data_IF_883322150578
#
_entry.id   IF_883322150578
#
_cell.length_a   1.000
_cell.length_b   1.000
_cell.length_c   1.000
_cell.angle_alpha   90.00
_cell.angle_beta   90.00
_cell.angle_gamma   90.00
#
_symmetry.space_group_name_H-M   'P 1'
#
loop_
_entity.id
_entity.type
_entity.pdbx_description
1 polymer ?
#
# COMPACT_ATOMS: atom_id res chain seq x y z
N UNK A 1 20.64 -11.53 39.93
CA UNK A 1 19.85 -11.20 39.65
C UNK A 1 19.92 -10.21 37.82
N UNK A 2 19.95 -10.62 37.40
CA UNK A 2 20.25 -9.36 35.55
C UNK A 2 19.01 -8.68 35.67
N UNK A 3 19.79 -7.50 35.67
CA UNK A 3 19.40 -6.54 35.14
C UNK A 3 18.55 -6.40 34.26
N UNK A 4 17.13 -6.74 34.51
CA UNK A 4 16.47 -6.39 32.89
C UNK A 4 16.79 -5.32 32.28
N UNK A 5 17.51 -5.13 30.71
CA UNK A 5 17.51 -3.72 30.30
C UNK A 5 16.31 -3.08 29.94
N UNK A 6 15.76 -2.08 30.67
CA UNK A 6 14.93 -1.12 30.34
C UNK A 6 13.68 -1.32 29.00
N UNK A 7 12.64 -1.18 29.20
CA UNK A 7 11.92 -2.16 28.30
C UNK A 7 11.98 -1.56 27.24
N UNK A 8 12.43 -0.36 27.07
CA UNK A 8 12.00 0.98 25.83
C UNK A 8 13.42 0.66 25.03
N UNK A 9 14.49 0.50 25.98
CA UNK A 9 15.64 -0.10 24.85
C UNK A 9 15.42 -1.30 24.05
N UNK A 10 14.91 -2.29 24.82
CA UNK A 10 14.59 -3.59 24.85
C UNK A 10 13.58 -3.27 23.11
N UNK A 11 12.15 -2.72 24.02
CA UNK A 11 11.61 -2.42 22.12
C UNK A 11 12.41 -1.82 20.92
N UNK A 12 13.51 -0.83 21.17
CA UNK A 12 14.28 -0.24 20.09
C UNK A 12 15.08 -1.18 19.59
N UNK A 13 15.48 -2.09 20.51
CA UNK A 13 16.45 -3.25 20.15
C UNK A 13 15.64 -3.79 19.06
N UNK A 14 14.59 -4.47 19.25
CA UNK A 14 13.50 -5.39 18.50
C UNK A 14 13.17 -4.63 17.32
N UNK A 15 12.87 -3.44 17.24
CA UNK A 15 12.22 -3.08 16.24
C UNK A 15 13.39 -2.58 15.23
N UNK A 16 14.53 -2.10 15.38
CA UNK A 16 15.89 -2.07 14.74
C UNK A 16 16.33 -3.37 14.10
N UNK A 17 16.17 -4.05 14.96
CA UNK A 17 16.06 -5.96 14.42
C UNK A 17 15.61 -6.23 13.36
N UNK A 18 14.15 -6.20 13.49
CA UNK A 18 13.45 -6.29 12.70
C UNK A 18 13.23 -5.18 11.20
N UNK A 19 13.13 -4.28 11.26
CA UNK A 19 13.55 -3.26 9.94
C UNK A 19 15.25 -3.53 9.14
N UNK A 20 16.13 -3.71 9.89
CA UNK A 20 17.46 -3.78 9.18
C UNK A 20 17.26 -5.48 8.30
N UNK A 21 16.16 -6.53 9.55
CA UNK A 21 15.96 -7.93 8.20
C UNK A 21 15.12 -7.74 7.61
N UNK A 22 14.13 -6.91 7.16
CA UNK A 22 13.01 -6.21 6.50
C UNK A 22 13.90 -5.47 5.13
N UNK A 23 14.78 -4.48 5.62
CA UNK A 23 15.22 -3.92 4.80
C UNK A 23 16.69 -4.66 3.77
N UNK A 24 17.01 -5.94 3.77
CA UNK A 24 18.22 -7.14 3.87
C UNK A 24 16.65 -8.36 2.49
N UNK A 25 15.88 -8.40 2.97
CA UNK A 25 14.98 -8.93 3.03
C UNK A 25 13.74 -8.75 1.80
N UNK A 26 12.98 -8.14 1.73
CA UNK A 26 12.08 -7.41 1.20
C UNK A 26 12.45 -6.47 0.20
N UNK A 27 12.74 -6.36 -1.05
CA UNK A 27 12.76 -5.55 -2.16
C UNK A 27 11.75 -4.24 -1.66
N UNK A 28 12.48 -3.23 -1.72
CA UNK A 28 11.54 -1.87 -1.71
C UNK A 28 10.97 -1.11 -3.00
N UNK A 29 9.96 -1.04 -3.71
CA UNK A 29 9.14 -1.17 -4.53
C UNK A 29 9.91 0.68 -4.99
N UNK A 30 10.24 0.81 -6.20
CA UNK A 30 10.90 1.64 -6.81
C UNK A 30 10.25 2.84 -7.18
N UNK A 31 9.31 3.28 -6.26
CA UNK A 31 8.24 4.55 -6.69
C UNK A 31 7.79 4.93 -7.61
N UNK A 32 8.46 4.08 -8.39
CA UNK A 32 7.82 4.57 -10.15
C UNK A 32 6.64 4.04 -10.31
N UNK A 33 5.82 4.52 -10.77
CA UNK A 33 4.51 4.23 -11.11
C UNK A 33 4.93 3.95 -12.98
N UNK A 34 4.50 2.09 -12.61
CA UNK A 34 4.95 1.40 -14.19
C UNK A 34 4.00 2.36 -14.92
N UNK A 35 4.82 2.75 -16.11
CA UNK A 35 4.26 3.41 -17.32
C UNK A 35 2.96 2.58 -17.86
N UNK A 36 1.57 3.54 -17.59
CA UNK A 36 0.32 2.64 -18.11
C UNK A 36 0.58 1.36 -18.88
N UNK A 37 0.24 0.32 -18.30
CA UNK A 37 0.30 -0.87 -19.15
C UNK A 37 -0.73 -0.74 -20.10
N UNK A 38 -0.09 -0.78 -21.64
CA UNK A 38 -1.06 -1.44 -22.41
C UNK A 38 -1.37 -3.48 -22.28
N UNK A 39 -2.15 -3.88 -21.48
CA UNK A 39 -2.39 -5.50 -21.49
C UNK A 39 -2.23 -5.88 -23.15
N UNK A 40 -2.63 -5.25 -24.51
CA UNK A 40 -2.49 -6.10 -25.50
C UNK A 40 -1.31 -5.31 -26.29
N UNK A 41 -0.32 -4.64 -25.55
CA UNK A 41 0.95 -4.42 -26.06
C UNK A 41 1.93 -4.84 -26.09
N UNK A 42 2.93 -5.57 -26.86
CA UNK A 42 3.66 -6.70 -26.78
C UNK A 42 4.70 -6.28 -27.96
N UNK A 43 6.26 -7.47 -28.00
CA UNK A 43 7.66 -7.54 -28.61
C UNK A 43 7.15 -7.00 -30.33
N UNK A 44 5.94 -7.75 -30.61
CA UNK A 44 5.19 -7.96 -31.80
C UNK A 44 4.82 -6.69 -32.44
N UNK A 45 4.19 -5.66 -31.46
CA UNK A 45 3.61 -4.38 -31.45
C UNK A 45 5.35 -3.11 -31.66
N UNK A 46 5.84 -3.52 -30.90
CA UNK A 46 7.21 -2.69 -30.90
C UNK A 46 7.83 -3.16 -31.89
N UNK A 47 8.19 -4.21 -32.48
CA UNK A 47 8.90 -4.65 -33.86
C UNK A 47 8.04 -3.74 -34.86
N UNK A 48 6.74 -3.72 -34.96
CA UNK A 48 6.00 -3.29 -36.13
C UNK A 48 6.11 -1.56 -35.81
N UNK A 49 5.97 -1.34 -35.02
CA UNK A 49 6.34 0.22 -34.85
C UNK A 49 7.83 0.79 -34.98
N UNK A 50 8.79 -0.09 -34.58
CA UNK A 50 9.94 0.34 -34.96
C UNK A 50 10.24 0.31 -36.58
N UNK A 51 9.55 -0.30 -37.08
CA UNK A 51 9.46 -0.86 -38.58
C UNK A 51 8.93 0.50 -39.48
N UNK A 52 7.45 0.38 -38.72
CA UNK A 52 7.02 1.80 -38.96
C UNK A 52 7.86 3.19 -39.10
N UNK A 53 8.60 3.19 -37.65
CA UNK A 53 9.36 4.55 -37.46
C UNK A 53 10.36 4.66 -38.76
N UNK A 54 11.77 3.82 -39.03
CA UNK A 54 12.62 3.30 -39.78
C UNK A 54 12.20 4.07 -40.49
N UNK A 55 10.92 3.11 -41.48
CA UNK A 55 10.76 3.79 -43.09
C UNK A 55 9.98 5.63 -43.18
N UNK A 56 9.57 5.88 -41.61
CA UNK A 56 8.81 7.13 -41.33
C UNK A 56 10.20 7.84 -41.75
N UNK A 57 11.23 8.12 -41.01
CA UNK A 57 12.12 8.66 -41.10
C UNK A 57 13.19 8.48 -42.27
N UNK A 58 13.38 7.63 -42.99
CA UNK A 58 13.68 8.05 -44.61
C UNK A 58 12.43 8.49 -45.23
N UNK A 59 11.75 8.65 -45.30
CA UNK A 59 10.54 9.45 -46.21
C UNK A 59 10.72 10.70 -45.98
N UNK A 60 10.52 10.65 -44.51
CA UNK A 60 10.56 12.46 -43.72
C UNK A 60 12.34 12.55 -44.87
N UNK A 61 13.17 12.52 -44.27
CA UNK A 61 14.64 12.51 -45.05
C UNK A 61 14.31 13.24 -46.44
N UNK A 62 13.88 12.01 -47.03
CA UNK A 62 14.00 11.47 -48.20
C UNK A 62 12.51 11.76 -49.20
N UNK A 63 11.76 12.58 -49.35
CA UNK A 63 10.42 12.32 -49.61
C UNK A 63 9.91 11.93 -51.52
N UNK A 64 10.76 10.63 -51.64
CA UNK A 64 10.57 10.06 -53.01
C UNK A 64 9.13 9.31 -52.86
N UNK A 65 8.43 9.23 -54.16
CA UNK A 65 7.40 8.48 -54.33
C UNK A 65 7.35 6.94 -54.06
N UNK A 66 8.69 6.09 -53.78
CA UNK A 66 9.16 4.75 -53.46
C UNK A 66 9.14 4.52 -51.82
N UNK A 67 9.60 5.99 -51.12
CA UNK A 67 9.46 6.14 -49.35
C UNK A 67 8.03 5.95 -49.19
N UNK A 68 7.51 7.20 -49.84
CA UNK A 68 5.80 7.06 -49.76
C UNK A 68 4.83 5.80 -49.29
N UNK A 69 5.06 4.89 -50.70
CA UNK A 69 5.04 3.87 -50.68
C UNK A 69 5.30 2.91 -49.76
N UNK A 70 6.34 3.05 -49.34
CA UNK A 70 7.42 1.92 -48.39
C UNK A 70 6.32 2.07 -46.76
N UNK A 71 6.25 3.94 -46.74
CA UNK A 71 5.75 3.81 -44.96
C UNK A 71 4.31 3.49 -45.23
N UNK A 72 3.58 3.79 -46.40
CA UNK A 72 1.86 3.43 -46.08
C UNK A 72 1.81 2.20 -46.16
N UNK A 73 2.75 1.08 -46.60
CA UNK A 73 2.83 -0.13 -46.09
C UNK A 73 2.95 -0.73 -44.79
N UNK A 74 4.09 0.05 -44.36
CA UNK A 74 4.89 -0.08 -42.99
C UNK A 74 3.59 0.38 -42.05
N UNK A 75 2.94 1.62 -42.16
CA UNK A 75 1.27 2.20 -41.53
C UNK A 75 -0.02 1.11 -41.92
N UNK A 76 0.33 0.78 -42.72
CA UNK A 76 -1.28 -0.24 -42.27
C UNK A 76 -0.91 -1.67 -42.15
N UNK A 77 0.36 -2.25 -41.90
CA UNK A 77 1.18 -3.61 -41.54
C UNK A 77 0.96 -2.98 -39.83
N UNK A 78 1.43 -2.42 -39.56
CA UNK A 78 1.23 -1.64 -38.17
C UNK A 78 -0.32 -1.41 -37.26
N UNK A 79 -1.20 -1.05 -38.65
CA UNK A 79 -2.06 -1.15 -37.60
C UNK A 79 -3.11 -2.46 -38.02
N UNK A 80 -2.63 -3.18 -38.60
CA UNK A 80 -3.19 -4.27 -38.56
C UNK A 80 -2.61 -5.47 -36.95
N UNK A 81 -1.24 -5.30 -36.81
CA UNK A 81 -0.81 -5.85 -35.62
C UNK A 81 -1.49 -5.29 -34.77
N UNK A 82 -1.80 -4.24 -34.78
CA UNK A 82 -2.28 -3.21 -33.65
C UNK A 82 -3.97 -3.63 -33.19
N UNK A 83 -4.57 -3.68 -34.57
CA UNK A 83 -6.07 -4.51 -34.27
C UNK A 83 -5.92 -6.02 -33.94
N UNK A 84 -5.30 -6.66 -33.97
CA UNK A 84 -4.70 -8.13 -34.11
C UNK A 84 -5.08 -8.54 -32.57
N UNK A 85 -3.64 -7.33 -32.16
CA UNK A 85 -3.69 -7.86 -30.72
C UNK A 85 -4.02 -6.82 -29.89
N UNK A 86 -5.17 -6.19 -29.91
CA UNK A 86 -6.10 -6.13 -29.24
C UNK A 86 -7.27 -6.86 -29.14
N UNK A 87 -7.56 -7.47 -29.97
CA UNK A 87 -9.09 -8.16 -30.27
C UNK A 87 -8.58 -9.69 -29.33
N UNK A 88 -7.38 -10.06 -29.73
CA UNK A 88 -6.45 -11.12 -28.75
C UNK A 88 -6.60 -10.69 -27.43
N UNK A 89 -5.75 -10.00 -27.35
CA UNK A 89 -6.02 -9.13 -25.66
C UNK A 89 -7.34 -9.26 -25.02
N UNK A 90 -8.59 -8.67 -25.65
CA UNK A 90 -9.86 -8.65 -25.04
C UNK A 90 -10.68 -9.68 -25.28
N UNK A 91 -10.59 -11.19 -26.54
CA UNK A 91 -10.81 -12.35 -26.40
C UNK A 91 -10.27 -13.02 -24.83
N UNK A 92 -9.24 -12.88 -24.58
CA UNK A 92 -8.53 -13.28 -23.29
C UNK A 92 -9.32 -13.13 -22.16
N UNK A 93 -9.18 -11.83 -21.92
CA UNK A 93 -9.78 -11.04 -20.82
C UNK A 93 -11.37 -11.59 -20.83
N UNK A 94 -12.45 -11.33 -22.09
CA UNK A 94 -13.84 -12.25 -21.89
C UNK A 94 -13.43 -13.70 -21.28
N UNK A 95 -12.46 -14.32 -21.95
CA UNK A 95 -12.63 -15.89 -21.69
C UNK A 95 -11.48 -15.92 -19.88
N UNK A 96 -11.68 -15.30 -19.57
CA UNK A 96 -11.29 -14.74 -18.29
C UNK A 96 -12.42 -14.77 -17.12
N UNK A 97 -13.35 -14.51 -17.73
CA UNK A 97 -14.90 -14.93 -17.20
C UNK A 97 -14.94 -16.05 -16.99
N UNK A 98 -14.97 -16.74 -15.77
CA UNK A 98 -14.88 -18.16 -15.68
C UNK A 98 -17.04 -18.64 -14.78
N UNK A 99 -17.23 -19.40 -14.88
CA UNK A 99 -18.15 -19.83 -13.15
C UNK A 99 -17.97 -20.07 -12.48
N UNK A 100 -16.63 -20.19 -11.54
CA UNK A 100 -16.17 -20.54 -10.81
C UNK A 100 -15.77 -19.29 -9.92
N UNK A 101 -16.01 -18.33 -10.58
CA UNK A 101 -15.69 -17.09 -9.96
C UNK A 101 -17.02 -16.53 -9.04
N UNK A 102 -16.74 -15.66 -8.06
CA UNK A 102 -17.72 -14.91 -7.11
C UNK A 102 -18.31 -13.76 -8.27
N UNK A 103 -19.68 -13.83 -7.40
CA UNK A 103 -20.59 -12.95 -8.53
C UNK A 103 -20.13 -11.52 -8.73
N UNK A 104 -19.12 -10.93 -7.74
CA UNK A 104 -18.98 -9.76 -7.23
C UNK A 104 -17.95 -9.50 -8.19
N UNK A 105 -16.90 -10.97 -8.28
CA UNK A 105 -16.00 -10.37 -9.47
C UNK A 105 -16.46 -10.70 -10.65
N UNK A 106 -16.93 -11.15 -11.06
CA UNK A 106 -18.09 -11.10 -12.14
C UNK A 106 -18.35 -10.02 -13.00
N UNK A 107 -19.07 -8.92 -12.03
CA UNK A 107 -20.01 -7.93 -11.97
C UNK A 107 -18.82 -6.70 -12.36
N UNK A 108 -17.49 -6.78 -11.76
CA UNK A 108 -16.71 -6.07 -11.64
C UNK A 108 -15.74 -5.65 -12.81
N UNK A 109 -15.55 -7.67 -13.21
CA UNK A 109 -14.71 -7.44 -14.98
C UNK A 109 -16.08 -7.00 -15.91
N UNK A 110 -17.00 -6.92 -15.45
CA UNK A 110 -18.24 -6.73 -16.56
C UNK A 110 -18.31 -5.07 -16.65
N UNK A 111 -18.18 -4.66 -15.04
CA UNK A 111 -18.41 -2.96 -15.14
C UNK A 111 -16.39 -2.37 -15.81
N UNK A 112 -15.59 -3.43 -15.62
CA UNK A 112 -14.91 -2.91 -16.39
C UNK A 112 -14.85 -2.60 -17.90
N UNK A 113 -15.53 -3.38 -18.02
CA UNK A 113 -15.71 -3.58 -20.11
C UNK A 113 -16.86 -2.30 -20.28
N UNK A 114 -17.80 -2.07 -19.47
CA UNK A 114 -19.02 -1.51 -19.52
C UNK A 114 -18.35 -0.07 -19.79
N UNK A 115 -16.97 0.13 -18.82
CA UNK A 115 -16.73 1.19 -18.09
C UNK A 115 -17.59 2.31 -17.52
N UNK A 116 -18.67 1.46 -16.59
CA UNK A 116 -19.38 1.94 -15.31
C UNK A 116 -18.23 1.66 -13.98
N UNK A 117 -17.15 0.88 -14.13
CA UNK A 117 -16.20 0.85 -12.99
C UNK A 117 -16.20 2.28 -12.50
N UNK A 118 -16.42 2.58 -11.72
CA UNK A 118 -15.32 4.01 -11.15
C UNK A 118 -14.47 3.47 -10.31
N UNK A 119 -13.55 3.27 -10.94
CA UNK A 119 -11.86 3.42 -10.49
C UNK A 119 -11.86 4.65 -10.01
N UNK A 120 -11.71 4.53 -8.98
CA UNK A 120 -11.16 5.25 -7.61
C UNK A 120 -10.66 6.40 -8.52
N UNK A 121 -11.59 7.62 -8.75
CA UNK A 121 -11.29 9.35 -9.15
C UNK A 121 -10.59 9.36 -8.04
N UNK A 122 -9.25 9.26 -7.94
CA UNK A 122 -8.35 9.96 -6.76
C UNK A 122 -8.97 11.60 -6.60
N UNK A 123 -8.92 11.86 -5.78
CA UNK A 123 -9.24 13.35 -5.21
C UNK A 123 -7.71 14.22 -6.28
N UNK A 124 -7.98 14.65 -7.36
CA UNK A 124 -7.01 15.01 -8.51
C UNK A 124 -6.42 16.66 -7.82
N UNK A 125 -6.89 17.12 -7.42
CA UNK A 125 -6.85 18.30 -6.65
C UNK A 125 -7.06 18.79 -5.46
N UNK A 126 -6.34 19.62 -3.99
CA UNK A 126 -7.14 20.00 -3.35
C UNK A 126 -6.90 21.60 -3.33
N UNK A 127 -7.50 22.42 -2.57
CA UNK A 127 -7.26 23.64 -2.21
C UNK A 127 -7.71 24.21 -0.71
N UNK A 128 -6.14 24.62 -0.36
CA UNK A 128 -5.85 24.97 0.90
C UNK A 128 -5.25 26.40 0.84
N UNK A 129 -5.76 27.32 1.73
CA UNK A 129 -5.69 28.39 1.82
C UNK A 129 -4.72 29.62 0.73
N UNK A 130 -5.93 29.16 -0.72
CA UNK A 130 -5.53 29.74 -2.14
C UNK A 130 -4.09 29.15 -2.53
N UNK A 131 -3.83 27.57 -2.23
CA UNK A 131 -2.91 27.25 -2.60
C UNK A 131 -3.20 25.74 -3.16
N UNK A 132 -3.32 25.23 -4.93
CA UNK A 132 -3.17 24.28 -5.58
C UNK A 132 -2.39 23.37 -4.70
N UNK A 133 -3.01 22.23 -4.55
CA UNK A 133 -2.14 21.06 -4.34
C UNK A 133 -2.24 19.81 -5.18
N UNK A 134 -1.89 19.80 -5.94
CA UNK A 134 -2.08 18.15 -7.13
C UNK A 134 -1.17 16.67 -6.66
N UNK A 135 -0.70 16.93 -6.08
CA UNK A 135 0.16 15.50 -5.88
C UNK A 135 -0.63 15.25 -5.09
N UNK A 136 -0.28 13.36 -4.93
CA UNK A 136 -1.15 12.89 -3.52
C UNK A 136 -1.07 12.91 -2.65
N UNK A 137 0.08 13.16 -2.08
CA UNK A 137 1.43 12.61 -1.05
C UNK A 137 0.78 14.65 -0.49
N UNK A 138 0.69 15.43 -0.74
CA UNK A 138 0.51 16.85 -0.65
C UNK A 138 -0.98 16.84 -0.18
N UNK A 139 -2.11 16.25 -0.76
CA UNK A 139 -3.62 16.42 -0.91
C UNK A 139 -3.97 15.37 0.61
N UNK A 140 -2.87 14.52 0.65
CA UNK A 140 -3.20 13.30 1.63
C UNK A 140 -2.55 14.29 3.30
N UNK A 141 -1.75 14.83 2.83
CA UNK A 141 -0.60 15.71 4.58
C UNK A 141 -1.78 16.78 4.42
N UNK A 142 -2.34 17.73 3.51
CA UNK A 142 -3.48 18.47 3.38
C UNK A 142 -4.40 18.21 4.39
N UNK A 143 -5.24 17.11 3.78
CA UNK A 143 -6.22 16.53 5.01
C UNK A 143 -5.84 15.76 5.91
N UNK A 144 -4.70 15.83 6.29
CA UNK A 144 -4.33 15.35 7.52
C UNK A 144 -3.88 16.43 8.45
N UNK A 145 -3.21 17.25 8.57
CA UNK A 145 -2.98 18.83 8.78
C UNK A 145 -4.87 19.66 9.40
N UNK A 146 -5.73 19.22 8.31
CA UNK A 146 -7.04 19.96 8.82
C UNK A 146 -7.95 19.13 9.73
N UNK A 147 -8.00 17.57 9.35
CA UNK A 147 -8.48 16.46 10.77
C UNK A 147 -7.91 17.17 11.87
N UNK A 148 -6.24 16.75 11.68
CA UNK A 148 -5.53 17.51 12.84
C UNK A 148 -5.87 18.30 13.75
N UNK A 149 -6.09 19.45 12.80
CA UNK A 149 -6.41 20.98 13.58
C UNK A 149 -7.75 20.79 14.00
N UNK A 150 -8.76 20.32 13.60
CA UNK A 150 -10.71 20.40 14.18
C UNK A 150 -10.55 19.31 14.98
N UNK A 151 -9.78 18.29 15.41
CA UNK A 151 -9.34 17.21 16.30
C UNK A 151 -8.40 18.17 17.39
N UNK A 152 -7.86 18.91 17.20
CA UNK A 152 -6.93 19.99 18.22
C UNK A 152 -7.63 19.90 18.95
N UNK A 153 -7.04 20.59 20.35
CA UNK A 153 -7.84 20.71 21.55
C UNK A 153 -8.17 22.35 21.15
N UNK A 154 -7.37 22.96 20.87
CA UNK A 154 -7.68 24.50 20.55
C UNK A 154 -9.49 24.33 19.46
N UNK A 155 -9.95 23.19 19.06
CA UNK A 155 -11.10 23.23 18.16
C UNK A 155 -12.09 23.02 19.53
N UNK A 156 -12.06 22.20 20.89
CA UNK A 156 -12.87 22.49 21.37
C UNK A 156 -13.21 23.53 22.57
N UNK A 157 -13.98 23.62 23.36
CA UNK A 157 -15.00 24.78 24.12
C UNK A 157 -13.79 24.45 25.49
N UNK A 158 -13.50 25.78 25.89
CA UNK A 158 -12.17 26.38 26.81
C UNK A 158 -13.12 25.15 28.06
N UNK A 159 -14.67 25.38 28.32
CA UNK A 159 -15.38 24.43 29.66
C UNK A 159 -14.77 22.88 29.36
N UNK A 160 -14.40 22.36 28.26
CA UNK A 160 -14.09 21.07 27.83
C UNK A 160 -12.45 20.75 27.94
N UNK A 161 -11.88 21.57 27.31
CA UNK A 161 -10.65 21.58 27.94
C UNK A 161 -10.16 21.44 29.14
N UNK A 162 -10.93 22.63 30.37
CA UNK A 162 -10.54 22.21 31.39
C UNK A 162 -10.84 21.60 32.03
N UNK A 163 -12.16 20.80 31.58
CA UNK A 163 -12.64 19.20 32.26
C UNK A 163 -11.54 17.97 32.04
N UNK A 164 -11.43 17.85 30.60
CA UNK A 164 -10.30 16.96 29.76
C UNK A 164 -9.10 16.81 30.79
N UNK A 165 -8.83 18.27 30.96
CA UNK A 165 -7.18 18.33 32.17
C UNK A 165 -7.04 17.80 33.23
N UNK A 166 -8.24 17.87 33.72
CA UNK A 166 -8.86 17.47 34.69
C UNK A 166 -8.91 15.98 35.24
N UNK A 167 -9.83 15.36 34.53
CA UNK A 167 -9.87 14.17 34.33
C UNK A 167 -8.26 13.49 33.96
N UNK A 168 -7.69 13.66 33.11
CA UNK A 168 -6.32 13.19 32.55
C UNK A 168 -5.42 13.18 33.70
N UNK A 169 -5.66 14.52 34.70
CA UNK A 169 -4.80 14.37 35.61
C UNK A 169 -4.90 12.85 37.13
N UNK A 170 -6.23 12.75 36.96
CA UNK A 170 -6.68 11.32 37.41
C UNK A 170 -6.16 9.92 36.80
N UNK A 171 -4.78 9.53 37.77
CA UNK A 171 -4.20 8.86 37.36
C UNK A 171 -5.23 7.07 37.88
N UNK A 172 -5.41 6.40 36.92
CA UNK A 172 -6.35 5.38 37.25
C UNK A 172 -5.83 4.09 37.70
N UNK A 173 -5.68 3.85 38.61
CA UNK A 173 -4.62 2.55 39.36
C UNK A 173 -5.76 1.41 38.98
N UNK A 174 -4.81 0.39 37.83
CA UNK A 174 -5.43 -0.94 38.15
C UNK A 174 -4.94 -1.87 38.83
N UNK A 175 -4.40 -1.74 40.30
CA UNK A 175 -4.24 -2.56 41.08
C UNK A 175 -4.75 -3.25 41.69
N UNK A 176 -5.00 -4.72 42.03
CA UNK A 176 -5.57 -4.94 42.66
C UNK A 176 -5.38 -6.57 43.01
N UNK A 177 -5.51 -6.91 44.61
CA UNK A 177 -5.17 -7.66 45.61
C UNK A 177 -5.69 -9.11 44.77
N UNK A 178 -6.63 -9.37 43.93
CA UNK A 178 -7.31 -10.44 43.46
C UNK A 178 -6.33 -10.39 42.12
N UNK A 179 -6.01 -12.43 42.34
CA UNK A 179 -5.67 -13.13 41.35
C UNK A 179 -6.39 -13.27 40.18
N UNK A 180 -6.44 -12.55 39.33
CA UNK A 180 -7.29 -12.66 37.81
C UNK A 180 -6.69 -13.53 36.47
N UNK A 181 -7.72 -14.43 35.82
CA UNK A 181 -6.81 -15.29 35.40
C UNK A 181 -6.36 -14.36 33.57
N UNK A 182 -6.68 -13.80 33.61
CA UNK A 182 -6.84 -12.72 32.77
C UNK A 182 -5.17 -11.33 32.59
N UNK A 183 -4.77 -11.83 34.07
CA UNK A 183 -3.73 -10.80 34.28
C UNK A 183 -3.02 -11.63 34.44
N UNK A 184 -2.38 -12.58 33.93
CA UNK A 184 -1.12 -13.83 33.36
C UNK A 184 -0.31 -13.37 32.74
N UNK A 185 0.94 -13.75 32.35
CA UNK A 185 1.46 -13.37 31.15
C UNK A 185 1.12 -14.50 30.00
N UNK A 186 1.53 -13.71 29.07
CA UNK A 186 0.82 -13.87 27.98
C UNK A 186 1.76 -15.43 27.60
N UNK A 187 0.73 -16.20 26.63
CA UNK A 187 1.66 -17.60 26.35
C UNK A 187 1.91 -17.60 24.76
N UNK A 188 2.69 -18.36 23.99
CA UNK A 188 3.48 -18.31 22.88
C UNK A 188 1.77 -18.85 21.61
N UNK A 189 0.86 -19.46 22.44
CA UNK A 189 -0.33 -19.90 21.31
C UNK A 189 -1.26 -18.42 21.39
N UNK A 190 -1.60 -17.29 22.47
CA UNK A 190 -1.92 -16.21 22.43
C UNK A 190 -1.34 -15.62 21.42
N UNK A 191 0.09 -15.22 21.55
CA UNK A 191 0.67 -14.47 20.66
C UNK A 191 0.39 -15.21 18.99
N UNK A 192 1.04 -16.23 18.94
CA UNK A 192 0.84 -16.38 17.85
C UNK A 192 -0.89 -16.65 17.16
N UNK A 193 -1.47 -16.84 17.59
CA UNK A 193 -3.04 -16.56 17.84
C UNK A 193 -3.75 -15.52 17.37
N UNK A 194 -2.81 -14.26 17.96
CA UNK A 194 -3.23 -12.66 17.64
C UNK A 194 -2.59 -12.37 16.47
N UNK A 195 -1.12 -12.38 16.18
CA UNK A 195 -0.52 -12.09 14.86
C UNK A 195 -1.21 -13.28 13.69
N UNK A 196 -1.78 -14.11 13.60
CA UNK A 196 -2.57 -14.92 12.64
C UNK A 196 -4.14 -14.20 12.23
N UNK A 197 -4.44 -13.81 13.43
CA UNK A 197 -6.04 -12.57 13.19
C UNK A 197 -5.46 -11.36 12.78
N UNK A 198 -4.00 -10.76 12.92
CA UNK A 198 -4.09 -9.59 12.12
C UNK A 198 -4.46 -9.60 10.96
N UNK A 199 -5.10 -8.40 10.30
CA UNK A 199 -5.33 -8.18 8.98
C UNK A 199 -4.24 -7.18 8.85
N UNK A 200 -3.66 -7.44 7.12
CA UNK A 200 -2.68 -6.86 6.63
C UNK A 200 -3.10 -5.09 6.31
N UNK A 201 -3.07 -4.14 7.61
CA UNK A 201 -3.25 -2.78 7.47
C UNK A 201 -1.55 -2.08 6.92
N UNK A 202 -1.47 -0.95 6.90
CA UNK A 202 -0.38 0.06 6.76
C UNK A 202 0.62 -0.17 7.82
N UNK A 203 1.77 0.01 8.19
CA UNK A 203 2.39 0.35 8.92
C UNK A 203 2.17 0.91 9.56
N UNK A 204 2.88 1.03 11.48
CA UNK A 204 2.39 2.47 11.76
C UNK A 204 3.96 3.17 12.00
N UNK A 205 3.99 4.01 13.09
CA UNK A 205 4.70 4.63 12.93
C UNK A 205 6.49 4.14 12.89
N UNK A 206 6.71 2.96 13.77
CA UNK A 206 7.61 1.65 13.82
C UNK A 206 7.99 1.39 12.28
N UNK A 207 7.20 1.39 11.09
CA UNK A 207 7.13 0.97 9.76
C UNK A 207 6.94 -0.71 10.00
N UNK A 208 6.57 -1.39 10.86
CA UNK A 208 6.68 -2.37 11.08
C UNK A 208 5.61 -3.57 10.46
N UNK A 209 5.40 -4.33 9.39
CA UNK A 209 3.82 -4.05 9.02
C UNK A 209 3.81 -5.88 9.67
N UNK A 210 2.62 -5.87 9.72
CA UNK A 210 1.72 -7.15 9.76
C UNK A 210 2.14 -8.61 9.57
N UNK A 211 2.63 -9.14 8.22
CA UNK A 211 3.10 -9.97 7.42
C UNK A 211 4.64 -10.04 7.48
N UNK A 212 5.42 -8.64 8.45
CA UNK A 212 6.99 -9.00 8.77
C UNK A 212 6.42 -10.50 9.90
N UNK A 213 5.64 -9.73 11.33
CA UNK A 213 5.29 -10.56 12.32
C UNK A 213 5.15 -12.01 11.99
N UNK A 214 3.80 -12.22 11.37
CA UNK A 214 3.49 -13.54 10.08
C UNK A 214 4.91 -14.50 10.20
N UNK A 215 5.98 -13.53 9.23
CA UNK A 215 7.32 -14.26 9.00
C UNK A 215 8.19 -14.97 9.65
N UNK A 216 7.90 -14.30 11.24
CA UNK A 216 8.83 -14.72 11.98
C UNK A 216 9.32 -15.66 12.58
N UNK A 217 10.69 -16.59 12.96
CA UNK A 217 11.08 -17.25 13.33
C UNK A 217 10.24 -18.24 14.26
N UNK A 218 10.26 -18.88 15.18
CA UNK A 218 9.83 -19.34 16.29
C UNK A 218 10.69 -18.90 17.41
N UNK A 219 12.36 -19.10 16.89
CA UNK A 219 13.12 -18.24 18.10
C UNK A 219 12.71 -16.40 18.51
N UNK A 220 12.26 -16.21 17.45
CA UNK A 220 12.29 -14.43 17.31
C UNK A 220 11.04 -14.07 18.16
N UNK A 221 9.62 -15.43 17.63
CA UNK A 221 8.58 -15.19 18.35
C UNK A 221 8.19 -15.29 20.05
N UNK A 222 9.45 -16.25 20.54
CA UNK A 222 10.01 -16.18 21.86
C UNK A 222 10.02 -15.41 22.32
N UNK A 223 11.24 -14.47 21.83
CA UNK A 223 11.70 -13.50 22.05
C UNK A 223 11.45 -12.09 22.32
N UNK A 224 10.00 -12.13 21.06
CA UNK A 224 8.88 -11.08 21.47
C UNK A 224 7.47 -11.27 22.53
N UNK A 225 7.70 -12.60 22.72
CA UNK A 225 6.99 -12.92 24.10
C UNK A 225 7.84 -12.17 25.06
N UNK A 226 8.14 -12.78 25.56
CA UNK A 226 8.84 -12.13 26.69
C UNK A 226 9.50 -10.65 26.74
N UNK A 227 9.43 -10.19 25.80
CA UNK A 227 9.03 -8.72 25.29
C UNK A 227 7.82 -8.16 25.72
N UNK A 228 6.68 -8.61 25.16
CA UNK A 228 5.38 -8.26 25.73
C UNK A 228 4.27 -8.23 27.39
N UNK A 229 5.74 -9.60 27.45
CA UNK A 229 5.62 -9.98 29.15
C UNK A 229 6.09 -9.22 30.14
N UNK A 230 7.50 -8.52 29.62
CA UNK A 230 8.32 -7.59 30.10
C UNK A 230 7.18 -6.24 30.06
N UNK A 231 6.57 -5.64 28.70
CA UNK A 231 6.17 -4.75 28.60
C UNK A 231 4.68 -4.54 29.97
N UNK A 232 4.16 -5.82 30.04
CA UNK A 232 2.86 -6.03 30.59
C UNK A 232 3.05 -6.07 32.29
N UNK A 233 4.02 -6.53 32.88
CA UNK A 233 4.28 -6.63 34.61
C UNK A 233 4.82 -5.39 34.56
N UNK A 234 5.71 -4.59 34.07
CA UNK A 234 6.54 -3.33 33.99
C UNK A 234 5.19 -2.22 33.88
N UNK A 235 4.22 -2.66 33.47
CA UNK A 235 2.93 -1.51 33.50
C UNK A 235 3.38 -0.33 32.33
N UNK A 236 4.50 -0.59 32.30
CA UNK A 236 4.98 0.81 31.08
C UNK A 236 4.26 0.25 29.30
N UNK A 237 3.39 1.44 29.09
CA UNK A 237 2.31 1.49 28.19
C UNK A 237 2.24 2.52 26.92
#
# INVERSE_FOLDING_TARGET
MVRQPDVNKAVDSVTKCLLKAADIAIPKSSGNLPRLYKPWWNDNCNAAKKAQRRVWDKFRRYPTTANHIAFKRAKSFFRKIRRQRKNRSFQKYVSSIQGHLSSKSIWEKVGKILGTNKSYQGISFSQTNGQLVSHTKGIANTLGSVFANVSSEESYSQTFITYKKQQEKRRIAFNTLASFAYNVDFNLHELRRAIRSSHPTTPGLDGINHDMLKNLSKKSLGLLLILFNGIWNEHVF
#
